data_IF_256242786985
#
_entry.id   IF_256242786985
#
_cell.length_a   1.000
_cell.length_b   1.000
_cell.length_c   1.000
_cell.angle_alpha   90.00
_cell.angle_beta   90.00
_cell.angle_gamma   90.00
#
_symmetry.space_group_name_H-M   'P 1'
#
loop_
_entity.id
_entity.type
_entity.pdbx_description
1 polymer ?
#
# COMPACT_ATOMS: atom_id res chain seq x y z
N UNK A 1 -12.73 3.40 14.07
CA UNK A 1 -13.86 3.06 12.86
C UNK A 1 -13.32 2.26 12.00
N UNK A 2 -14.30 1.57 11.15
CA UNK A 2 -13.51 0.72 10.18
C UNK A 2 -13.31 1.43 8.94
N UNK A 3 -12.00 0.77 8.37
CA UNK A 3 -11.65 1.93 7.29
C UNK A 3 -10.79 0.58 6.42
N UNK A 4 -10.14 1.38 5.01
CA UNK A 4 -9.73 0.44 4.32
C UNK A 4 -8.50 -0.92 4.95
N UNK A 5 -8.07 0.38 5.79
CA UNK A 5 -6.72 -0.72 6.38
C UNK A 5 -7.57 -1.92 7.13
N UNK A 6 -9.01 -1.49 7.75
CA UNK A 6 -8.92 -2.98 8.88
C UNK A 6 -9.99 -4.17 7.74
N UNK A 7 -9.96 -3.82 6.48
CA UNK A 7 -10.59 -4.53 5.43
C UNK A 7 -9.18 -5.38 5.01
N UNK A 8 -8.01 -4.95 5.10
CA UNK A 8 -6.65 -6.03 4.30
C UNK A 8 -5.78 -5.77 5.39
N UNK A 9 -5.30 -5.67 6.45
CA UNK A 9 -4.78 -6.34 7.84
C UNK A 9 -4.87 -7.17 7.93
N UNK A 10 -4.07 -8.36 7.87
CA UNK A 10 -4.37 -10.30 7.72
C UNK A 10 -4.41 -10.24 9.42
N UNK A 11 -5.28 -11.16 9.46
CA UNK A 11 -5.31 -11.91 10.75
C UNK A 11 -3.72 -12.58 11.42
N UNK A 12 -3.40 -12.51 12.71
CA UNK A 12 -2.62 -13.33 13.46
C UNK A 12 -2.54 -14.72 12.58
N UNK A 13 -4.35 -14.79 13.17
CA UNK A 13 -4.32 -16.93 12.61
C UNK A 13 -3.93 -17.49 11.24
N UNK A 14 -3.83 -16.48 10.38
CA UNK A 14 -3.92 -16.53 9.23
C UNK A 14 -2.32 -17.36 8.72
N UNK A 15 -1.09 -15.92 9.55
CA UNK A 15 -0.05 -16.10 9.26
C UNK A 15 0.85 -17.75 10.03
N UNK A 16 0.32 -17.75 11.00
CA UNK A 16 0.42 -19.13 11.86
C UNK A 16 0.45 -20.32 11.28
N UNK A 17 -0.46 -20.35 10.21
CA UNK A 17 -0.96 -21.17 9.91
C UNK A 17 -0.17 -21.87 8.05
N UNK A 18 0.92 -20.68 8.08
CA UNK A 18 1.42 -20.56 6.58
C UNK A 18 2.59 -20.84 6.85
N UNK A 19 3.20 -22.11 5.40
CA UNK A 19 4.25 -22.51 5.82
C UNK A 19 5.49 -21.38 5.35
N UNK A 20 6.89 -21.99 5.59
CA UNK A 20 7.82 -20.81 5.79
C UNK A 20 8.10 -20.07 4.68
N UNK A 21 7.90 -20.92 3.19
CA UNK A 21 8.25 -20.40 1.92
C UNK A 21 7.30 -19.58 1.96
N UNK A 22 5.94 -20.07 2.24
CA UNK A 22 4.26 -18.95 1.98
C UNK A 22 4.43 -17.50 2.82
N UNK A 23 5.37 -17.71 4.40
CA UNK A 23 5.32 -16.43 4.92
C UNK A 23 6.34 -15.87 4.87
N UNK A 24 7.39 -16.16 3.87
CA UNK A 24 8.23 -15.60 3.14
C UNK A 24 8.16 -14.77 1.69
N UNK A 25 6.82 -15.40 0.87
CA UNK A 25 6.28 -14.79 -0.25
C UNK A 25 5.56 -13.98 0.40
N UNK A 26 4.81 -13.90 1.25
CA UNK A 26 3.33 -13.17 1.73
C UNK A 26 4.31 -11.96 2.03
N UNK A 27 5.24 -11.58 3.36
CA UNK A 27 5.92 -10.80 3.57
C UNK A 27 6.69 -9.84 1.99
N UNK A 28 7.63 -10.65 1.39
CA UNK A 28 7.43 -9.96 0.40
C UNK A 28 6.84 -9.42 -1.02
N UNK A 29 5.65 -9.90 -1.18
CA UNK A 29 4.52 -9.16 -1.77
C UNK A 29 3.81 -7.77 -1.09
N UNK A 30 3.67 -8.32 0.29
CA UNK A 30 3.08 -7.04 1.04
C UNK A 30 4.00 -5.95 0.77
N UNK A 31 5.89 -6.12 1.10
CA UNK A 31 6.07 -4.97 0.49
C UNK A 31 6.70 -4.20 -0.88
N UNK A 32 6.94 -5.52 -1.65
CA UNK A 32 6.33 -4.90 -3.05
C UNK A 32 5.42 -3.32 -2.91
N UNK A 33 4.44 -4.16 -2.66
CA UNK A 33 3.02 -3.50 -2.93
C UNK A 33 3.03 -2.30 -2.23
N UNK A 34 3.49 -2.09 -1.01
CA UNK A 34 3.65 -0.98 -0.03
C UNK A 34 4.52 0.06 -0.84
N UNK A 35 5.62 -0.35 -1.67
CA UNK A 35 6.40 0.43 -2.29
C UNK A 35 6.27 0.50 -3.59
N UNK A 36 5.18 -0.32 -4.34
CA UNK A 36 4.47 0.20 -5.41
C UNK A 36 3.37 1.43 -5.55
N UNK A 37 2.75 1.47 -4.04
CA UNK A 37 2.08 2.52 -4.03
C UNK A 37 2.86 3.93 -3.63
N UNK A 38 3.72 3.82 -3.00
CA UNK A 38 4.59 5.01 -2.75
C UNK A 38 4.70 5.44 -4.48
N UNK A 39 5.35 4.59 -5.14
CA UNK A 39 5.91 5.18 -6.67
C UNK A 39 4.72 5.66 -6.87
N UNK A 40 3.19 5.22 -6.79
CA UNK A 40 2.35 5.55 -7.63
C UNK A 40 1.84 6.78 -6.90
N UNK A 41 2.07 7.10 -5.65
CA UNK A 41 1.58 8.53 -5.19
C UNK A 41 2.95 9.43 -4.88
N UNK A 42 3.87 9.45 -5.43
CA UNK A 42 5.09 10.21 -6.42
C UNK A 42 5.04 10.68 -7.71
N UNK A 43 4.60 9.74 -8.41
CA UNK A 43 4.41 9.84 -9.95
C UNK A 43 2.76 10.64 -10.21
N UNK A 44 1.41 10.47 -8.93
CA UNK A 44 0.84 11.00 -9.45
C UNK A 44 0.86 12.57 -8.39
N UNK A 45 1.67 12.94 -7.97
CA UNK A 45 2.37 14.18 -7.56
C UNK A 45 3.46 15.08 -8.71
N UNK A 46 3.92 14.14 -9.61
CA UNK A 46 4.68 14.88 -10.21
C UNK A 46 4.40 14.75 -11.62
N UNK A 47 2.99 14.26 -12.13
CA UNK A 47 2.16 13.97 -13.13
C UNK A 47 1.23 15.52 -12.79
N UNK A 48 0.63 16.05 -11.62
CA UNK A 48 -0.04 16.68 -11.12
C UNK A 48 0.47 18.23 -11.36
N UNK A 49 2.06 18.18 -10.93
CA UNK A 49 2.84 19.02 -11.13
C UNK A 49 3.01 19.60 -12.78
N UNK A 50 3.09 18.24 -13.57
CA UNK A 50 3.14 18.89 -15.33
C UNK A 50 1.76 19.62 -15.66
N UNK A 51 0.52 18.89 -15.54
CA UNK A 51 -0.21 18.98 -15.56
C UNK A 51 -0.90 20.75 -15.16
N UNK A 52 -0.24 21.32 -13.36
CA UNK A 52 -0.45 22.69 -13.69
C UNK A 52 0.13 23.30 -14.12
N UNK A 53 1.79 23.10 -15.09
CA UNK A 53 2.02 23.88 -16.04
C UNK A 53 2.10 24.16 -17.56
N UNK A 54 0.93 23.11 -17.49
CA UNK A 54 0.72 22.87 -18.94
C UNK A 54 -0.48 23.98 -19.36
N UNK A 55 -0.01 24.90 -20.54
CA UNK A 55 -1.05 25.71 -21.02
C UNK A 55 -2.28 24.79 -22.34
N UNK A 56 -2.07 23.44 -21.79
CA UNK A 56 -3.29 22.70 -22.88
C UNK A 56 -4.28 22.16 -21.95
N UNK A 57 -3.70 22.19 -20.15
CA UNK A 57 -4.57 21.94 -19.43
C UNK A 57 -5.88 22.28 -19.02
N UNK A 58 -7.05 22.15 -19.37
CA UNK A 58 -8.35 22.41 -19.33
C UNK A 58 -8.82 22.63 -17.86
N UNK A 59 -9.45 23.44 -17.42
CA UNK A 59 -10.12 23.85 -16.10
C UNK A 59 -11.51 22.57 -15.78
N UNK A 60 -11.54 21.74 -16.83
CA UNK A 60 -12.74 20.41 -16.67
C UNK A 60 -11.63 19.51 -16.45
N UNK A 61 -10.77 19.32 -17.32
CA UNK A 61 -9.69 18.08 -17.07
C UNK A 61 -9.11 17.75 -15.27
N UNK A 62 -8.59 19.37 -15.36
CA UNK A 62 -8.18 19.63 -13.96
C UNK A 62 -9.36 19.38 -12.62
N UNK A 63 -10.12 19.77 -12.69
CA UNK A 63 -11.52 19.14 -12.05
C UNK A 63 -11.66 17.45 -11.49
N UNK A 64 -11.77 17.28 -12.91
CA UNK A 64 -11.86 15.25 -13.03
C UNK A 64 -10.68 14.90 -12.48
N UNK A 65 -9.66 15.40 -12.67
CA UNK A 65 -8.21 14.31 -12.38
C UNK A 65 -8.11 14.86 -10.90
N UNK A 66 -8.20 16.32 -9.90
CA UNK A 66 -8.22 16.37 -9.28
C UNK A 66 -9.40 15.39 -8.24
N UNK A 67 -10.59 14.78 -8.71
CA UNK A 67 -11.24 14.55 -8.08
C UNK A 67 -10.97 13.19 -7.68
N UNK A 68 -9.71 12.30 -9.02
CA UNK A 68 -9.43 11.07 -9.18
C UNK A 68 -7.70 11.45 -8.08
N UNK A 69 -7.21 12.30 -7.90
CA UNK A 69 -6.31 12.31 -6.69
C UNK A 69 -6.58 12.11 -5.40
N UNK A 70 -7.60 13.15 -5.13
CA UNK A 70 -8.01 13.32 -3.97
C UNK A 70 -8.66 11.77 -3.14
N UNK A 71 -9.13 10.74 -4.59
CA UNK A 71 -9.70 9.25 -4.30
C UNK A 71 -8.40 8.88 -3.93
N UNK A 72 -7.57 8.71 -4.50
CA UNK A 72 -6.37 8.02 -4.25
C UNK A 72 -5.49 8.96 -2.94
N UNK A 73 -5.68 9.68 -2.73
CA UNK A 73 -4.76 10.40 -1.44
C UNK A 73 -5.68 10.02 -0.29
N UNK A 74 -7.28 9.54 -0.13
CA UNK A 74 -7.89 8.86 0.76
C UNK A 74 -7.62 8.08 1.42
N UNK A 75 -7.26 6.76 0.11
CA UNK A 75 -7.21 5.43 0.41
C UNK A 75 -6.13 5.06 0.60
N UNK A 76 -4.76 5.61 -0.36
CA UNK A 76 -3.77 4.71 -0.58
C UNK A 76 -2.84 4.77 0.34
N UNK A 77 -2.47 5.68 0.99
CA UNK A 77 -1.77 5.40 2.43
C UNK A 77 -2.19 4.67 3.52
N UNK A 78 -4.08 4.74 3.44
CA UNK A 78 -4.30 3.37 4.41
C UNK A 78 -3.86 2.15 3.93
N UNK A 79 -4.89 1.94 2.84
CA UNK A 79 -4.05 0.64 2.47
C UNK A 79 -2.28 0.22 2.40
N UNK A 80 -1.32 1.24 2.20
CA UNK A 80 0.35 1.04 2.33
C UNK A 80 0.44 0.73 3.99
N UNK A 81 0.03 1.49 4.84
CA UNK A 81 -0.27 1.29 6.20
C UNK A 81 -0.67 0.05 6.89
N UNK A 82 -1.83 -0.84 5.91
CA UNK A 82 -2.26 -2.39 6.63
C UNK A 82 -1.30 -3.25 5.53
N UNK A 83 -0.20 -2.76 4.65
CA UNK A 83 0.52 -3.62 3.43
C UNK A 83 1.64 -3.84 4.30
N UNK A 84 2.52 -2.54 5.28
CA UNK A 84 3.73 -2.57 6.37
C UNK A 84 3.07 -3.16 7.51
N UNK A 85 2.37 -3.25 7.85
CA UNK A 85 1.88 -4.08 9.05
C UNK A 85 1.78 -5.94 8.85
N UNK A 86 1.07 -5.85 7.28
CA UNK A 86 0.75 -7.50 7.37
C UNK A 86 2.65 -7.52 7.34
N UNK A 87 3.74 -7.47 6.54
CA UNK A 87 5.04 -7.71 6.03
C UNK A 87 5.49 -7.36 7.44
N UNK A 88 5.72 -6.42 8.37
CA UNK A 88 5.82 -6.51 9.80
C UNK A 88 5.59 -8.03 10.54
N UNK A 89 3.84 -8.13 10.52
CA UNK A 89 3.69 -9.33 11.39
C UNK A 89 4.42 -10.94 10.38
N UNK A 90 4.10 -10.71 9.25
CA UNK A 90 4.88 -12.04 8.40
C UNK A 90 6.21 -11.99 8.97
N UNK A 91 7.02 -11.02 9.24
CA UNK A 91 8.56 -11.12 9.21
C UNK A 91 8.58 -11.93 10.77
N UNK A 92 7.73 -10.63 11.54
CA UNK A 92 7.68 -11.36 13.06
C UNK A 92 7.48 -12.94 13.24
N UNK A 93 6.75 -13.33 12.45
CA UNK A 93 6.69 -14.64 12.67
C UNK A 93 7.21 -15.54 12.14
N UNK A 94 8.28 -15.28 10.77
CA UNK A 94 9.37 -15.84 10.48
C UNK A 94 10.66 -15.80 12.22
N UNK A 95 10.43 -14.47 12.12
CA UNK A 95 11.53 -14.89 13.40
C UNK A 95 11.34 -15.39 14.62
N UNK A 96 9.85 -15.62 14.83
CA UNK A 96 9.43 -16.23 16.36
C UNK A 96 10.04 -17.80 15.82
N UNK A 97 9.77 -18.36 15.08
CA UNK A 97 9.77 -19.71 14.64
C UNK A 97 11.06 -20.15 14.06
N UNK A 98 11.88 -19.26 13.76
CA UNK A 98 13.56 -19.01 13.57
C UNK A 98 14.20 -19.27 14.94
N UNK A 99 13.57 -18.28 16.08
CA UNK A 99 14.37 -18.60 17.34
C UNK A 99 13.80 -19.54 17.90
N UNK A 100 12.79 -20.52 17.83
CA UNK A 100 12.15 -21.75 18.00
C UNK A 100 12.74 -23.12 17.96
N UNK A 101 13.71 -23.22 16.96
CA UNK A 101 14.89 -23.94 16.13
C UNK A 101 16.06 -24.31 17.48
#
# INVERSE_FOLDING_TARGET
MRDIYHAVVGSSDLLKNLSQEALTDYKNNCGDAASGIVFALTTLGCLSMEACDSDEYSDEECRRDMMGLSSALKHLPRLMQALDQNRENADYELKRRGATK
#
